data_IF_579921241365
#
_entry.id   IF_579921241365
#
_cell.length_a   1.000
_cell.length_b   1.000
_cell.length_c   1.000
_cell.angle_alpha   90.00
_cell.angle_beta   90.00
_cell.angle_gamma   90.00
#
_symmetry.space_group_name_H-M   'P 1'
#
loop_
_entity.id
_entity.type
_entity.pdbx_description
1 polymer ?
#
# COMPACT_ATOMS: atom_id res chain seq x y z
N UNK A 1 1.78 -3.95 17.77
CA UNK A 1 0.51 -4.58 16.56
C UNK A 1 0.45 -3.86 15.40
N UNK A 2 -0.25 -2.55 15.84
CA UNK A 2 -0.37 -1.64 14.38
C UNK A 2 0.77 -1.48 13.35
N UNK A 3 2.18 -1.55 14.31
CA UNK A 3 3.69 -0.86 13.64
C UNK A 3 4.55 -2.16 13.60
N UNK A 4 4.41 -3.36 13.41
CA UNK A 4 4.94 -4.30 13.05
C UNK A 4 4.20 -4.59 12.00
N UNK A 5 3.37 -4.54 11.63
CA UNK A 5 2.96 -5.13 9.87
C UNK A 5 3.03 -4.26 8.50
N UNK A 6 3.49 -3.16 9.27
CA UNK A 6 3.93 -2.00 7.88
C UNK A 6 5.15 -2.41 7.82
N UNK A 7 6.25 -2.25 8.25
CA UNK A 7 7.23 -3.05 7.85
C UNK A 7 7.50 -3.98 6.75
N UNK A 8 6.47 -4.84 6.55
CA UNK A 8 6.70 -6.22 5.78
C UNK A 8 5.47 -6.03 4.80
N UNK A 9 4.96 -5.02 4.86
CA UNK A 9 4.10 -4.75 3.00
C UNK A 9 4.88 -3.13 2.58
N UNK A 10 6.38 -3.01 3.08
CA UNK A 10 6.79 -1.76 2.46
C UNK A 10 8.42 -2.49 1.75
N UNK A 11 8.34 -2.45 0.62
CA UNK A 11 9.76 -2.75 -0.26
C UNK A 11 10.63 -2.15 0.62
N UNK A 12 12.10 -2.64 0.06
CA UNK A 12 13.03 -1.67 0.10
C UNK A 12 13.09 -0.59 -1.08
N UNK A 13 14.01 0.27 -0.81
CA UNK A 13 14.57 1.38 -2.09
C UNK A 13 15.23 1.08 -3.46
N UNK A 14 15.63 -0.21 -3.25
CA UNK A 14 16.66 -0.76 -3.96
C UNK A 14 15.72 -1.87 -4.31
N UNK A 15 14.65 -2.34 -3.95
CA UNK A 15 13.58 -3.47 -4.71
C UNK A 15 13.16 -2.42 -5.46
N UNK A 16 12.51 -1.55 -5.51
CA UNK A 16 11.37 -0.30 -5.67
C UNK A 16 12.02 0.13 -6.89
N UNK A 17 13.25 0.42 -6.74
CA UNK A 17 14.30 1.05 -7.68
C UNK A 17 14.17 -0.39 -9.15
N UNK A 18 14.99 -1.79 -8.95
CA UNK A 18 15.04 -2.68 -9.49
C UNK A 18 14.06 -2.73 -10.43
N UNK A 19 12.71 -2.41 -9.68
CA UNK A 19 11.49 -3.27 -10.46
C UNK A 19 11.04 -1.86 -10.99
N UNK A 20 11.52 -0.84 -11.17
CA UNK A 20 11.18 0.45 -11.80
C UNK A 20 9.73 0.78 -11.32
N UNK A 21 9.00 0.95 -10.12
CA UNK A 21 7.92 1.28 -9.78
C UNK A 21 7.83 2.71 -9.84
N UNK A 22 6.75 3.07 -10.16
CA UNK A 22 6.68 4.75 -10.25
C UNK A 22 6.23 5.53 -8.89
N UNK A 23 6.47 6.51 -9.13
CA UNK A 23 6.57 7.29 -7.50
C UNK A 23 5.14 7.22 -6.59
N UNK A 24 4.06 7.04 -7.95
CA UNK A 24 2.78 7.03 -7.00
C UNK A 24 2.36 5.68 -6.38
N UNK A 25 3.09 4.94 -6.10
CA UNK A 25 2.73 3.14 -6.00
C UNK A 25 4.12 2.95 -4.69
N UNK A 26 4.69 4.02 -4.52
CA UNK A 26 6.19 3.65 -3.68
C UNK A 26 5.28 3.73 -2.32
N UNK A 27 4.42 3.29 -1.93
CA UNK A 27 3.71 3.58 -0.55
C UNK A 27 3.80 2.11 0.29
N UNK A 28 3.21 2.41 1.39
CA UNK A 28 3.10 1.35 2.64
C UNK A 28 3.04 0.03 2.19
N UNK A 29 2.32 -0.08 0.89
CA UNK A 29 1.62 -1.46 0.37
C UNK A 29 3.05 -1.67 -0.49
N UNK A 30 3.64 -1.45 -1.11
CA UNK A 30 5.18 -1.19 -2.68
C UNK A 30 5.19 -3.16 -2.66
N UNK A 31 5.66 -3.70 -1.41
CA UNK A 31 5.58 -5.08 -1.40
C UNK A 31 4.81 -5.76 -1.79
N UNK A 32 3.40 -5.51 -1.43
CA UNK A 32 2.84 -6.43 -1.98
C UNK A 32 2.72 -6.44 -3.70
N UNK A 33 2.60 -5.21 -4.78
CA UNK A 33 2.30 -4.98 -5.51
C UNK A 33 3.62 -5.46 -6.30
N UNK A 34 4.76 -5.93 -6.09
CA UNK A 34 5.53 -6.63 -6.71
C UNK A 34 5.31 -7.90 -7.15
N UNK A 35 5.23 -8.76 -6.15
CA UNK A 35 4.77 -10.48 -6.71
C UNK A 35 3.57 -10.19 -7.37
N UNK A 36 2.42 -9.07 -7.23
CA UNK A 36 1.36 -9.15 -8.28
C UNK A 36 1.78 -8.54 -9.87
N UNK A 37 3.23 -7.64 -9.89
CA UNK A 37 3.33 -7.58 -11.36
C UNK A 37 4.22 -8.52 -11.76
N UNK A 38 5.13 -9.49 -11.19
CA UNK A 38 5.27 -10.59 -11.57
C UNK A 38 4.10 -11.41 -11.88
N UNK A 39 3.47 -11.88 -11.19
CA UNK A 39 2.50 -12.76 -11.67
C UNK A 39 1.87 -11.87 -13.00
N UNK A 40 0.87 -10.88 -12.62
CA UNK A 40 0.39 -10.16 -14.51
C UNK A 40 1.37 -10.57 -15.89
N UNK A 41 2.64 -10.29 -15.20
CA UNK A 41 3.73 -10.25 -16.27
C UNK A 41 3.44 -11.87 -16.53
N UNK A 42 3.63 -12.70 -16.11
CA UNK A 42 3.48 -14.03 -16.43
C UNK A 42 2.55 -14.19 -17.16
N UNK A 43 1.00 -13.88 -16.65
CA UNK A 43 -0.48 -14.66 -16.75
C UNK A 43 -0.82 -13.77 -17.34
N UNK A 44 -0.04 -12.25 -18.77
CA UNK A 44 -0.67 -11.55 -19.70
C UNK A 44 -2.03 -11.87 -20.49
N UNK A 45 -2.10 -13.01 -20.16
CA UNK A 45 -3.98 -13.21 -20.54
C UNK A 45 -4.72 -13.89 -19.76
N UNK A 46 -4.13 -14.41 -18.76
CA UNK A 46 -5.41 -14.84 -17.91
C UNK A 46 -5.34 -13.92 -16.53
N UNK A 47 -5.66 -12.87 -16.57
CA UNK A 47 -5.77 -12.18 -14.99
C UNK A 47 -6.26 -12.45 -13.72
N UNK A 48 -7.33 -13.16 -14.11
CA UNK A 48 -7.80 -13.54 -12.87
C UNK A 48 -7.15 -14.87 -12.01
N UNK A 49 -6.12 -15.38 -12.11
CA UNK A 49 -4.96 -16.35 -12.01
C UNK A 49 -4.27 -15.29 -10.64
N UNK A 50 -4.44 -14.42 -10.96
CA UNK A 50 -3.19 -13.36 -10.20
C UNK A 50 -4.70 -12.25 -9.01
N UNK A 51 -6.07 -13.22 -8.76
CA UNK A 51 -7.18 -12.31 -7.89
C UNK A 51 -5.96 -12.39 -6.16
N UNK A 52 -5.65 -13.82 -6.26
CA UNK A 52 -5.46 -13.40 -4.42
C UNK A 52 -4.37 -12.20 -4.36
N UNK A 53 -3.28 -12.18 -5.40
CA UNK A 53 -2.36 -11.24 -5.14
C UNK A 53 -2.94 -10.08 -5.30
N UNK A 54 -4.03 -9.70 -6.14
CA UNK A 54 -5.05 -8.43 -6.34
C UNK A 54 -5.09 -8.02 -5.13
N UNK A 55 -6.22 -8.93 -4.02
CA UNK A 55 -6.84 -8.43 -3.29
C UNK A 55 -5.96 -8.37 -1.99
N UNK A 56 -5.08 -9.16 -2.15
CA UNK A 56 -3.93 -8.96 -0.81
C UNK A 56 -3.42 -7.38 -0.89
N UNK A 57 -3.12 -6.96 -1.74
CA UNK A 57 -2.78 -5.77 -2.53
C UNK A 57 -4.02 -4.60 -1.88
N UNK A 58 -5.15 -4.80 -2.56
CA UNK A 58 -5.99 -3.63 -2.35
C UNK A 58 -6.81 -3.76 -0.69
N UNK A 59 -6.48 -4.74 -0.21
CA UNK A 59 -6.90 -4.80 1.37
C UNK A 59 -6.03 -3.57 2.02
N UNK A 60 -4.48 -4.10 1.64
CA UNK A 60 -3.53 -3.20 2.03
C UNK A 60 -3.89 -1.87 1.69
N UNK A 61 -3.86 -1.52 0.62
CA UNK A 61 -4.45 0.61 0.05
C UNK A 61 -5.85 0.62 0.94
N UNK A 62 -7.05 -0.46 1.31
CA UNK A 62 -7.60 0.21 2.11
C UNK A 62 -7.31 0.16 3.01
N UNK A 63 -6.25 -0.08 4.38
CA UNK A 63 -6.19 -0.34 5.29
C UNK A 63 -5.18 1.24 5.43
N UNK A 64 -4.78 1.27 4.38
CA UNK A 64 -3.56 2.58 4.61
C UNK A 64 -4.21 3.70 4.49
N UNK A 65 -5.88 4.22 3.56
CA UNK A 65 -6.30 4.89 3.42
C UNK A 65 -7.22 4.88 4.90
N UNK A 66 -7.47 4.09 5.46
CA UNK A 66 -8.60 4.40 6.73
C UNK A 66 -7.47 4.55 7.42
N UNK A 67 -6.04 4.45 7.49
CA UNK A 67 -5.10 5.28 8.60
C UNK A 67 -4.83 6.59 8.38
N UNK A 68 -4.77 6.94 7.37
CA UNK A 68 -4.53 8.29 6.53
C UNK A 68 -5.45 9.42 6.79
N UNK A 69 -7.17 8.59 6.78
CA UNK A 69 -8.12 9.09 7.36
C UNK A 69 -8.90 9.68 8.53
N UNK A 70 -7.97 8.67 9.70
CA UNK A 70 -8.07 8.60 11.28
C UNK A 70 -7.13 9.73 11.77
N UNK A 71 -5.62 9.86 11.06
CA UNK A 71 -4.92 10.66 10.93
C UNK A 71 -5.30 12.21 10.71
N UNK A 72 -5.96 12.13 9.71
CA UNK A 72 -6.48 13.75 9.31
C UNK A 72 -7.88 14.05 10.11
N UNK A 73 -8.29 13.02 10.34
CA UNK A 73 -9.82 13.61 11.95
C UNK A 73 -9.03 14.16 13.08
N UNK A 74 -8.14 13.05 13.86
CA UNK A 74 -7.38 13.36 14.55
C UNK A 74 -7.07 15.07 14.60
N UNK A 75 -5.94 15.23 13.29
CA UNK A 75 -5.35 16.44 13.30
C UNK A 75 -6.61 17.65 13.08
N UNK A 76 -7.97 17.97 12.51
CA UNK A 76 -9.11 18.76 12.45
C UNK A 76 -9.66 18.59 13.65
N UNK A 77 -9.66 17.82 14.96
CA UNK A 77 -10.11 17.29 16.15
C UNK A 77 -9.21 18.56 16.75
N UNK A 78 -7.49 18.53 16.63
CA UNK A 78 -6.75 19.62 17.32
C UNK A 78 -7.06 20.80 17.00
N UNK A 79 -7.13 20.98 15.47
CA UNK A 79 -7.29 22.48 15.04
C UNK A 79 -8.37 22.96 15.14
N UNK A 80 -9.58 22.37 16.00
CA UNK A 80 -10.73 22.96 16.59
C UNK A 80 -10.95 23.36 17.71
N UNK A 81 -10.19 22.45 18.44
CA UNK A 81 -9.91 22.75 19.98
C UNK A 81 -9.09 23.69 20.40
N UNK A 82 -8.14 24.06 19.53
CA UNK A 82 -6.87 25.04 19.20
C UNK A 82 -7.67 26.33 18.96
N UNK A 83 -8.36 26.00 18.25
CA UNK A 83 -9.25 27.48 18.10
C UNK A 83 -10.06 27.96 18.73
N UNK A 84 -10.96 27.39 19.20
CA UNK A 84 -11.30 27.49 20.90
C UNK A 84 -10.83 28.27 21.96
#
# INVERSE_FOLDING_TARGET
>A
MASETMAETMASREEVKANRVPLGWRDHCSALLLPLNVCRKKNYYVPWECEHERHIYEKCQYDDYVRRMKALSKQKLAEREAAE
#
